data_IF_068571602612
#
_entry.id   IF_068571602612
#
_cell.length_a   1.000
_cell.length_b   1.000
_cell.length_c   1.000
_cell.angle_alpha   90.00
_cell.angle_beta   90.00
_cell.angle_gamma   90.00
#
_symmetry.space_group_name_H-M   'P 1'
#
loop_
_entity.id
_entity.type
_entity.pdbx_description
1 polymer ?
#
# COMPACT_ATOMS: atom_id res chain seq x y z
N UNK A 1 -5.55 -3.56 25.68
CA UNK A 1 -6.24 -3.92 24.23
C UNK A 1 -5.76 -5.52 24.14
N UNK A 2 -6.99 -6.28 23.91
CA UNK A 2 -7.18 -7.64 23.87
C UNK A 2 -6.12 -8.59 23.14
N UNK A 3 -5.13 -9.42 23.83
CA UNK A 3 -4.37 -9.97 23.04
C UNK A 3 -5.12 -11.29 21.94
N UNK A 4 -5.56 -11.08 21.16
CA UNK A 4 -5.56 -11.82 20.01
C UNK A 4 -4.15 -12.39 19.54
N UNK A 5 -4.34 -14.05 19.66
CA UNK A 5 -2.92 -14.51 19.02
C UNK A 5 -3.12 -13.71 17.45
N UNK A 6 -2.42 -13.46 16.75
CA UNK A 6 -1.94 -12.97 15.29
C UNK A 6 -2.04 -14.05 14.37
N UNK A 7 -2.52 -14.31 13.38
CA UNK A 7 -2.04 -15.70 12.30
C UNK A 7 -0.60 -15.16 11.89
N UNK A 8 0.07 -16.49 11.30
CA UNK A 8 1.02 -16.49 10.93
C UNK A 8 0.65 -15.09 9.89
N UNK A 9 -0.03 -14.66 8.86
CA UNK A 9 -0.20 -14.00 7.90
C UNK A 9 -0.34 -12.55 8.15
N UNK A 10 -0.46 -12.51 9.35
CA UNK A 10 -1.46 -11.29 9.99
C UNK A 10 -0.09 -10.67 10.56
N UNK A 11 0.56 -11.20 11.54
CA UNK A 11 1.92 -11.05 11.79
C UNK A 11 3.28 -10.77 11.04
N UNK A 12 2.93 -11.14 9.72
CA UNK A 12 3.61 -11.14 8.25
C UNK A 12 3.39 -10.19 7.70
N UNK A 13 2.18 -9.70 7.25
CA UNK A 13 2.19 -8.45 6.88
C UNK A 13 2.38 -7.31 7.44
N UNK A 14 2.07 -7.06 9.40
CA UNK A 14 2.35 -6.13 10.02
C UNK A 14 4.29 -5.95 10.25
N UNK A 15 4.87 -6.30 10.04
CA UNK A 15 6.29 -6.72 9.81
C UNK A 15 6.69 -6.49 8.51
N UNK A 16 5.96 -6.79 7.44
CA UNK A 16 6.48 -6.57 6.37
C UNK A 16 6.33 -4.67 5.66
N UNK A 17 4.91 -4.39 6.34
CA UNK A 17 4.75 -3.57 6.81
C UNK A 17 5.69 -2.01 7.44
N UNK A 18 6.14 -2.44 8.28
CA UNK A 18 7.23 -1.79 9.12
C UNK A 18 8.80 -1.88 8.00
N UNK A 19 8.71 -2.86 7.73
CA UNK A 19 10.17 -3.00 7.32
C UNK A 19 9.93 -1.89 5.96
N UNK A 20 9.06 -1.90 5.22
CA UNK A 20 9.05 -0.68 3.77
C UNK A 20 8.53 0.54 4.50
N UNK A 21 7.91 0.92 5.42
CA UNK A 21 7.70 1.97 6.34
C UNK A 21 8.87 2.45 6.53
N UNK A 22 9.92 1.57 7.49
CA UNK A 22 11.16 2.03 7.77
C UNK A 22 12.58 2.40 6.61
N UNK A 23 12.25 2.04 5.61
CA UNK A 23 12.85 1.61 4.39
C UNK A 23 12.46 3.22 3.66
N UNK A 24 11.13 3.47 3.21
CA UNK A 24 11.03 4.96 3.28
C UNK A 24 10.85 6.14 4.03
N UNK A 25 11.31 6.03 5.48
CA UNK A 25 11.06 6.68 6.07
C UNK A 25 9.64 7.60 6.44
N UNK A 26 8.38 6.47 5.72
CA UNK A 26 7.51 6.79 6.08
C UNK A 26 7.37 6.93 7.97
N UNK A 27 6.80 7.60 8.26
CA UNK A 27 6.15 7.87 9.76
C UNK A 27 5.45 6.85 10.51
N UNK A 28 6.31 6.73 11.77
CA UNK A 28 5.39 5.39 12.16
C UNK A 28 4.25 5.32 13.21
N UNK A 29 3.52 6.41 13.22
CA UNK A 29 2.22 7.25 13.72
C UNK A 29 1.35 6.91 12.43
N UNK A 30 1.60 6.08 11.03
CA UNK A 30 0.67 5.58 10.10
C UNK A 30 -0.37 4.19 10.47
N UNK A 31 -1.16 5.06 10.63
CA UNK A 31 -2.06 3.60 11.11
C UNK A 31 -2.46 2.85 10.24
N UNK A 32 -2.37 1.21 10.47
CA UNK A 32 -1.93 0.15 10.21
C UNK A 32 -3.34 -0.81 10.54
N UNK A 33 -4.27 -1.00 9.81
CA UNK A 33 -5.37 -1.84 10.69
C UNK A 33 -5.61 -3.26 9.62
N UNK A 34 -5.73 -4.46 10.11
CA UNK A 34 -6.71 -5.94 10.48
C UNK A 34 -7.74 -5.53 9.93
N UNK A 35 -8.68 -5.88 9.24
CA UNK A 35 -10.12 -5.31 9.35
C UNK A 35 -10.62 -6.05 8.77
N UNK A 36 -12.35 -6.57 9.00
CA UNK A 36 -13.04 -7.84 8.39
C UNK A 36 -13.36 -7.29 7.40
N UNK A 37 -14.19 -7.91 6.84
CA UNK A 37 -14.41 -8.32 5.18
C UNK A 37 -15.46 -7.22 4.72
N UNK A 38 -16.14 -6.51 5.65
CA UNK A 38 -17.24 -5.08 5.54
C UNK A 38 -16.58 -4.16 4.97
N UNK A 39 -15.16 -3.72 5.66
CA UNK A 39 -14.33 -2.74 4.60
C UNK A 39 -14.12 -2.75 3.35
N UNK A 40 -14.65 -3.98 2.47
CA UNK A 40 -13.83 -4.25 1.51
C UNK A 40 -15.00 -4.54 0.46
N UNK A 41 -14.77 -4.57 -1.01
CA UNK A 41 -15.43 -4.87 -1.70
C UNK A 41 -15.88 -6.31 -2.18
N UNK A 42 -15.19 -7.14 -1.74
CA UNK A 42 -15.03 -8.57 -1.67
C UNK A 42 -13.54 -9.16 -1.28
N UNK A 43 -13.20 -10.57 -0.89
CA UNK A 43 -12.22 -11.06 -0.53
C UNK A 43 -11.31 -11.18 -1.39
N UNK A 44 -11.44 -10.56 -2.71
CA UNK A 44 -10.33 -10.32 -3.71
C UNK A 44 -9.88 -9.27 -3.13
N UNK A 45 -10.31 -8.23 -2.52
CA UNK A 45 -9.26 -6.98 -2.27
C UNK A 45 -8.45 -7.37 -0.61
N UNK A 46 -7.29 -7.27 -1.29
CA UNK A 46 -6.40 -8.03 -0.44
C UNK A 46 -6.11 -6.59 0.75
N UNK A 47 -6.12 -5.06 0.26
CA UNK A 47 -5.91 -4.68 1.33
C UNK A 47 -6.62 -2.91 0.19
N UNK A 48 -6.21 -1.73 1.48
CA UNK A 48 -6.59 -0.56 0.94
C UNK A 48 -6.03 0.42 1.32
N UNK A 49 -5.47 0.99 1.01
CA UNK A 49 -4.70 2.43 1.12
C UNK A 49 -5.88 3.63 1.18
N UNK A 50 -6.41 4.21 2.53
CA UNK A 50 -7.61 5.11 2.34
C UNK A 50 -6.87 6.30 3.05
N UNK A 51 -6.76 7.07 1.63
CA UNK A 51 -5.89 8.86 1.18
C UNK A 51 -6.11 9.60 2.05
N UNK A 52 -7.97 9.59 2.30
CA UNK A 52 -8.52 10.82 2.96
C UNK A 52 -7.78 10.42 4.41
N UNK A 53 -7.96 9.14 5.28
CA UNK A 53 -7.71 9.10 6.88
C UNK A 53 -5.87 9.14 6.29
N UNK A 54 -5.02 8.58 5.59
CA UNK A 54 -3.85 7.95 5.78
C UNK A 54 -3.69 7.05 6.50
N UNK A 55 -4.03 6.04 6.20
CA UNK A 55 -3.80 4.90 6.85
C UNK A 55 -4.00 3.65 6.03
N UNK A 56 -3.83 2.53 5.90
CA UNK A 56 -3.74 1.22 5.24
C UNK A 56 -4.53 -0.02 6.20
N UNK A 57 -5.67 -0.47 5.11
CA UNK A 57 -6.26 -1.64 5.79
C UNK A 57 -5.76 -2.29 5.25
N UNK A 58 -5.72 -3.82 5.86
CA UNK A 58 -5.61 -5.20 5.20
C UNK A 58 -6.63 -5.92 5.70
N UNK A 59 -7.22 -6.63 4.60
CA UNK A 59 -8.67 -7.87 4.40
C UNK A 59 -8.09 -9.06 5.77
N UNK A 60 -8.86 -9.31 6.33
CA UNK A 60 -8.41 -10.14 7.25
C UNK A 60 -8.58 -11.73 6.84
N UNK A 61 -9.55 -11.62 6.24
CA UNK A 61 -10.49 -13.52 4.89
C UNK A 61 -9.20 -13.31 4.01
N UNK A 62 -9.20 -12.13 2.98
CA UNK A 62 -7.77 -12.50 2.82
C UNK A 62 -6.46 -13.05 2.93
N UNK A 63 -6.05 -12.69 3.98
CA UNK A 63 -4.85 -13.29 4.82
C UNK A 63 -5.07 -14.57 5.11
N UNK A 64 -6.19 -14.78 5.32
CA UNK A 64 -6.56 -16.36 5.79
C UNK A 64 -5.67 -17.73 4.63
N UNK A 65 -6.18 -17.39 3.73
CA UNK A 65 -5.17 -18.12 2.56
C UNK A 65 -4.68 -18.12 1.48
N UNK A 66 -4.06 -16.03 1.68
CA UNK A 66 -2.55 -15.68 0.99
C UNK A 66 -1.25 -16.14 0.89
N UNK A 67 -0.85 -16.54 -0.07
CA UNK A 67 0.31 -16.86 0.08
C UNK A 67 1.51 -16.00 0.78
N UNK A 68 2.59 -16.63 1.29
CA UNK A 68 3.29 -15.43 2.01
C UNK A 68 4.46 -14.35 1.16
N UNK A 69 4.30 -15.07 0.06
CA UNK A 69 4.66 -13.73 -1.25
C UNK A 69 3.61 -12.62 -1.36
N UNK A 70 2.89 -13.10 -1.48
CA UNK A 70 2.01 -12.21 -2.24
C UNK A 70 1.04 -11.07 -0.76
N UNK A 71 1.26 -11.34 0.13
CA UNK A 71 0.86 -11.26 1.90
C UNK A 71 2.61 -9.66 1.72
N UNK A 72 3.64 -10.13 1.89
CA UNK A 72 4.69 -9.07 1.85
C UNK A 72 4.75 -8.15 0.71
N UNK A 73 4.50 -8.50 -0.53
CA UNK A 73 4.32 -7.89 -1.72
C UNK A 73 3.40 -6.58 -1.46
N UNK A 74 2.25 -7.48 -0.86
CA UNK A 74 0.56 -6.49 -0.82
C UNK A 74 0.85 -5.39 0.70
N UNK A 75 1.95 -6.17 1.56
CA UNK A 75 2.55 -5.19 2.15
C UNK A 75 3.76 -3.63 1.85
N UNK A 76 4.15 -3.72 0.60
CA UNK A 76 5.62 -3.23 0.06
C UNK A 76 4.25 -2.13 -0.68
N UNK A 77 3.20 -2.47 -1.54
CA UNK A 77 2.52 -2.09 -2.68
C UNK A 77 1.54 -1.24 -1.62
N UNK A 78 1.08 -1.73 -0.67
CA UNK A 78 0.57 -0.41 0.04
C UNK A 78 1.42 1.07 0.84
N UNK A 79 2.66 0.39 1.35
CA UNK A 79 3.28 1.30 1.43
C UNK A 79 3.53 2.42 0.86
N UNK A 80 3.98 2.19 -0.98
CA UNK A 80 4.58 2.91 -1.73
C UNK A 80 3.25 3.87 -2.20
N UNK A 81 1.90 3.61 -1.81
CA UNK A 81 0.93 4.63 -2.07
C UNK A 81 0.39 5.93 -1.29
N UNK A 82 1.08 5.18 0.07
CA UNK A 82 1.21 6.38 1.18
C UNK A 82 2.71 7.28 1.14
N UNK A 83 3.71 6.85 0.51
CA UNK A 83 4.73 7.64 -0.34
C UNK A 83 4.27 8.75 -1.31
N UNK A 84 3.39 8.05 -2.34
CA UNK A 84 3.19 8.76 -3.76
C UNK A 84 2.38 9.96 -2.94
N UNK A 85 1.62 9.62 -2.04
CA UNK A 85 0.58 10.47 -1.48
C UNK A 85 1.33 12.20 -0.90
N UNK A 86 1.81 11.30 0.03
CA UNK A 86 2.83 11.98 0.91
C UNK A 86 3.54 12.99 -0.13
N UNK A 87 4.23 12.39 -1.12
CA UNK A 87 5.02 13.34 -2.12
C UNK A 87 4.06 14.53 -2.85
N UNK A 88 2.96 14.23 -3.28
CA UNK A 88 2.08 14.90 -3.86
C UNK A 88 1.32 16.02 -2.65
N UNK A 89 1.15 15.79 -1.76
CA UNK A 89 0.61 16.68 -0.69
C UNK A 89 2.00 17.37 -0.78
N UNK A 90 3.14 17.04 -0.25
CA UNK A 90 4.12 18.31 0.09
C UNK A 90 4.86 19.17 -1.20
N UNK A 91 4.22 18.15 -2.46
CA UNK A 91 4.17 18.91 -3.75
C UNK A 91 3.22 20.61 -3.90
N UNK A 92 2.30 19.87 -3.35
CA UNK A 92 1.08 20.99 -3.03
C UNK A 92 1.33 22.09 -2.02
N UNK A 93 1.91 22.00 -0.85
CA UNK A 93 3.17 22.79 -0.23
C UNK A 93 4.01 23.63 -0.40
N UNK A 94 4.69 22.96 -1.92
CA UNK A 94 5.54 24.05 -2.23
C UNK A 94 7.04 22.86 -2.02
N UNK A 95 7.05 21.55 -1.11
CA UNK A 95 8.19 20.86 -1.17
C UNK A 95 8.16 20.19 -2.22
N UNK A 96 9.70 19.91 -2.59
CA UNK A 96 10.16 19.01 -3.63
C UNK A 96 11.18 18.17 -2.73
N UNK A 97 10.88 16.67 -3.08
CA UNK A 97 11.84 16.06 -2.40
C UNK A 97 13.03 15.54 -3.31
N UNK A 98 12.40 15.18 -4.57
CA UNK A 98 12.92 14.55 -5.96
C UNK A 98 12.49 12.90 -6.01
N UNK A 99 11.61 12.42 -5.25
CA UNK A 99 11.84 10.80 -5.85
C UNK A 99 10.48 10.89 -6.67
N UNK A 100 10.24 11.96 -7.12
CA UNK A 100 8.92 11.85 -8.47
C UNK A 100 9.18 13.21 -9.28
N UNK A 101 9.60 13.32 -10.67
CA UNK A 101 9.21 14.22 -11.50
C UNK A 101 7.73 15.00 -11.96
N UNK A 102 8.07 16.18 -11.78
CA UNK A 102 6.65 17.07 -11.70
C UNK A 102 5.53 16.35 -12.55
N UNK A 103 5.50 15.92 -13.46
CA UNK A 103 5.16 15.24 -14.88
C UNK A 103 4.33 13.73 -13.89
N UNK A 104 5.04 13.21 -13.61
CA UNK A 104 4.46 11.90 -12.52
C UNK A 104 3.53 12.48 -11.48
N UNK A 105 4.15 13.75 -10.82
CA UNK A 105 3.14 14.19 -9.53
C UNK A 105 2.10 14.47 -10.33
N UNK A 106 1.90 15.43 -11.25
CA UNK A 106 0.45 15.89 -11.56
C UNK A 106 -0.30 14.50 -12.10
N UNK A 107 -0.03 13.66 -13.01
CA UNK A 107 -0.56 11.89 -13.06
C UNK A 107 -0.96 11.83 -12.05
N UNK A 108 0.13 11.42 -10.68
CA UNK A 108 -0.81 10.72 -9.83
C UNK A 108 -1.68 11.24 -9.04
N UNK A 109 -1.95 12.53 -8.85
CA UNK A 109 -2.79 13.54 -8.63
C UNK A 109 -3.94 13.56 -8.67
N UNK A 110 -4.34 13.30 -10.16
CA UNK A 110 -5.18 13.15 -11.03
C UNK A 110 -5.64 11.63 -11.08
N UNK A 111 -4.72 10.51 -10.81
CA UNK A 111 -5.03 9.16 -10.57
C UNK A 111 -5.40 8.94 -9.66
N UNK A 112 -5.44 9.37 -8.21
CA UNK A 112 -6.00 9.23 -7.10
C UNK A 112 -6.81 9.94 -6.80
N UNK A 113 -7.76 10.54 -7.51
CA UNK A 113 -9.10 10.90 -7.76
C UNK A 113 -10.08 9.91 -7.61
N UNK A 114 -11.29 9.77 -6.68
CA UNK A 114 -12.43 8.36 -6.46
C UNK A 114 -13.08 8.17 -7.87
N UNK A 115 -13.27 9.70 -8.98
CA UNK A 115 -13.79 9.46 -10.00
C UNK A 115 -12.97 8.14 -10.94
N UNK A 116 -11.51 7.92 -10.31
CA UNK A 116 -10.97 7.64 -11.51
C UNK A 116 -10.48 5.94 -10.59
N UNK A 117 -11.38 5.73 -9.53
CA UNK A 117 -11.18 4.31 -8.91
C UNK A 117 -12.68 2.95 -10.18
N UNK A 118 -11.61 2.10 -10.64
CA UNK A 118 -12.24 1.36 -11.79
C UNK A 118 -11.95 0.25 -11.14
N UNK A 119 -13.14 -0.77 -11.26
CA UNK A 119 -13.24 -2.20 -10.88
C UNK A 119 -13.42 -2.70 -12.28
N UNK A 120 -13.31 -1.80 -13.94
CA UNK A 120 -13.10 -2.49 -15.05
C UNK A 120 -11.48 -2.89 -15.21
N UNK A 121 -11.75 -4.24 -15.88
CA UNK A 121 -10.17 -4.52 -16.21
C UNK A 121 -9.44 -3.94 -17.14
N UNK A 122 -7.82 -3.74 -16.94
CA UNK A 122 -7.63 -2.77 -18.63
C UNK A 122 -7.78 -1.53 -17.62
N UNK A 123 -8.03 -0.77 -16.62
CA UNK A 123 -8.29 0.27 -16.40
C UNK A 123 -7.07 0.90 -15.18
N UNK A 124 -7.76 0.40 -13.94
CA UNK A 124 -6.96 0.71 -12.88
C UNK A 124 -5.38 0.38 -12.55
N UNK A 125 -4.96 -0.85 -13.21
CA UNK A 125 -4.26 -1.84 -12.82
C UNK A 125 -2.90 -1.04 -13.85
N UNK A 126 -3.38 -0.09 -15.08
CA UNK A 126 -2.42 0.75 -15.85
C UNK A 126 -2.23 2.37 -15.56
N UNK A 127 -2.83 2.28 -14.37
CA UNK A 127 -2.57 3.34 -14.16
C UNK A 127 -1.35 3.71 -13.04
N UNK A 128 -0.35 5.14 -13.09
CA UNK A 128 1.18 5.40 -13.24
C UNK A 128 1.12 5.33 -11.32
N UNK A 129 0.34 5.10 -10.62
CA UNK A 129 0.26 4.85 -8.93
C UNK A 129 0.51 3.32 -8.67
N UNK A 130 -0.07 2.51 -9.64
CA UNK A 130 -0.37 1.16 -9.75
C UNK A 130 0.79 0.48 -9.94
N UNK A 131 1.54 1.09 -11.33
CA UNK A 131 2.17 0.26 -11.77
C UNK A 131 3.91 0.50 -11.24
N UNK A 132 3.98 1.78 -10.61
CA UNK A 132 5.45 2.22 -9.30
C UNK A 132 5.03 1.07 -8.51
N UNK A 133 3.44 1.16 -7.86
CA UNK A 133 3.46 0.36 -6.75
C UNK A 133 4.01 -0.97 -6.91
N UNK A 134 3.14 -1.63 -7.78
CA UNK A 134 3.72 -3.15 -8.10
C UNK A 134 5.04 -3.20 -8.71
N UNK A 135 5.90 -2.28 -9.27
CA UNK A 135 6.91 -2.44 -9.22
C UNK A 135 8.36 -2.79 -8.51
N UNK A 136 7.43 -1.29 -7.47
CA UNK A 136 8.41 -1.31 -6.51
C UNK A 136 8.34 -2.73 -5.48
N UNK A 137 7.15 -3.04 -4.85
CA UNK A 137 6.54 -4.14 -4.19
C UNK A 137 7.43 -5.60 -4.65
N UNK A 138 7.89 -5.67 -6.63
CA UNK A 138 8.53 -6.76 -7.03
C UNK A 138 9.53 -6.57 -6.59
N UNK A 139 10.47 -5.49 -6.80
CA UNK A 139 11.48 -5.14 -6.99
C UNK A 139 11.88 -5.69 -5.46
N UNK A 140 11.59 -4.91 -4.14
CA UNK A 140 11.66 -4.80 -3.19
C UNK A 140 11.87 -6.36 -2.38
N UNK A 141 10.51 -6.76 -2.93
CA UNK A 141 10.66 -8.27 -2.53
C UNK A 141 11.61 -9.48 -2.79
N UNK A 142 11.92 -8.83 -4.31
CA UNK A 142 13.45 -10.12 -4.93
C UNK A 142 14.39 -9.72 -4.33
N UNK A 143 14.48 -8.68 -3.66
CA UNK A 143 16.04 -8.00 -2.49
C UNK A 143 16.02 -9.05 -1.19
N UNK A 144 15.02 -8.90 -0.79
CA UNK A 144 14.57 -9.90 0.54
C UNK A 144 14.69 -10.93 1.13
N UNK A 145 13.83 -11.41 0.13
CA UNK A 145 12.90 -12.88 -0.59
C UNK A 145 14.20 -14.21 0.60
N UNK A 146 15.42 -13.98 0.14
CA UNK A 146 16.33 -14.91 0.93
C UNK A 146 16.60 -14.57 2.00
N UNK A 147 15.90 -13.67 2.82
CA UNK A 147 16.30 -12.88 4.44
C UNK A 147 15.00 -13.08 4.99
N UNK A 148 13.72 -13.04 4.53
CA UNK A 148 12.34 -13.51 4.94
C UNK A 148 11.74 -15.05 5.23
#
# INVERSE_FOLDING_TARGET
MTNKNLTTNEELILKATEYARSLLKIDKDLWVFINEINHFKGIEHSALYDKDNFLIRYNKEWLKTARKENVIKTAFHEVFHVLQHACIVEADLGMDHGIFTKEELEQMKHEFLDENYSMEQGKYENLLIEVQAESFAYALYEQVKDKL
#
